data_IF_657307809746
#
_entry.id   IF_657307809746
#
_cell.length_a   1.000
_cell.length_b   1.000
_cell.length_c   1.000
_cell.angle_alpha   90.00
_cell.angle_beta   90.00
_cell.angle_gamma   90.00
#
_symmetry.space_group_name_H-M   'P 1'
#
loop_
_entity.id
_entity.type
_entity.pdbx_description
1 polymer ?
#
# COMPACT_ATOMS: atom_id res chain seq x y z
N UNK A 1 -14.01 -19.81 6.43
CA UNK A 1 -14.48 -18.88 6.47
C UNK A 1 -14.14 -17.70 6.40
N UNK A 2 -14.54 -16.41 5.44
CA UNK A 2 -13.53 -15.23 5.47
C UNK A 2 -14.39 -14.20 6.20
N UNK A 3 -13.46 -13.05 6.69
CA UNK A 3 -13.72 -12.24 7.40
C UNK A 3 -14.08 -10.81 6.97
N UNK A 4 -14.69 -10.11 7.36
CA UNK A 4 -14.87 -8.96 6.87
C UNK A 4 -14.85 -7.68 7.98
N UNK A 5 -14.03 -6.61 7.77
CA UNK A 5 -13.86 -5.13 8.36
C UNK A 5 -14.87 -4.38 7.48
N UNK A 6 -16.09 -4.17 8.16
CA UNK A 6 -17.18 -2.66 7.57
C UNK A 6 -16.62 -1.35 7.48
N UNK A 7 -16.90 -0.26 6.42
CA UNK A 7 -16.40 1.04 6.85
C UNK A 7 -17.74 1.82 6.43
N UNK A 8 -17.85 3.30 6.86
CA UNK A 8 -18.73 3.98 6.38
C UNK A 8 -18.82 4.39 5.16
N UNK A 9 -17.60 4.11 4.59
CA UNK A 9 -17.45 4.83 3.48
C UNK A 9 -15.73 3.80 3.02
N UNK A 10 -15.39 3.96 1.50
CA UNK A 10 -14.34 3.36 0.95
C UNK A 10 -13.01 4.33 1.40
N UNK A 11 -13.81 5.68 1.44
CA UNK A 11 -12.63 6.42 2.24
C UNK A 11 -11.85 6.43 3.13
N UNK A 12 -12.84 6.27 4.19
CA UNK A 12 -12.17 5.95 5.31
C UNK A 12 -11.94 4.35 5.83
N UNK A 13 -12.23 3.49 4.58
CA UNK A 13 -11.83 2.11 4.70
C UNK A 13 -9.62 2.61 4.23
N UNK A 14 -9.85 3.20 3.53
CA UNK A 14 -8.31 3.26 2.83
C UNK A 14 -7.56 4.51 3.57
N UNK A 15 -8.49 5.05 4.46
CA UNK A 15 -7.62 6.08 5.62
C UNK A 15 -7.14 5.35 6.52
N UNK A 16 -8.04 4.52 7.53
CA UNK A 16 -7.64 3.34 8.65
C UNK A 16 -6.96 2.15 8.29
N UNK A 17 -7.12 1.60 6.99
CA UNK A 17 -6.49 0.01 7.02
C UNK A 17 -4.72 0.07 7.29
N UNK A 18 -4.01 1.26 6.83
CA UNK A 18 -2.23 1.11 6.56
C UNK A 18 -2.09 1.29 8.14
N UNK A 19 -2.53 1.56 8.82
CA UNK A 19 -2.17 2.05 10.41
C UNK A 19 -2.00 1.00 10.84
N UNK A 20 -2.99 0.10 10.83
CA UNK A 20 -4.01 -1.10 11.49
C UNK A 20 -2.61 -2.60 10.58
N UNK A 21 -2.63 -2.44 9.49
CA UNK A 21 -1.46 -3.35 8.62
C UNK A 21 -0.29 -3.53 8.90
N UNK A 22 0.46 -1.70 9.25
CA UNK A 22 1.94 -1.87 9.04
C UNK A 22 2.41 -1.59 10.33
N UNK A 23 4.01 -1.80 10.58
CA UNK A 23 4.50 -1.27 11.05
C UNK A 23 5.99 -0.35 10.60
N UNK A 24 6.60 -0.60 11.57
CA UNK A 24 7.68 0.73 10.98
C UNK A 24 8.81 -0.03 10.24
N UNK A 25 9.05 -1.53 10.25
CA UNK A 25 10.00 -1.93 9.19
C UNK A 25 9.49 -2.31 8.26
N UNK A 26 7.92 -1.92 7.78
CA UNK A 26 7.60 -2.46 6.58
C UNK A 26 7.43 -1.61 5.42
N UNK A 27 7.60 -1.48 4.85
CA UNK A 27 7.71 -0.13 3.41
C UNK A 27 6.52 -0.58 2.76
N UNK A 28 5.97 0.35 2.04
CA UNK A 28 4.57 0.54 1.58
C UNK A 28 4.99 1.52 0.28
N UNK A 29 5.00 0.56 -0.95
CA UNK A 29 5.11 1.01 -2.27
C UNK A 29 3.44 1.39 -3.06
N UNK A 30 3.79 2.57 -3.24
CA UNK A 30 2.31 2.67 -4.09
C UNK A 30 2.38 3.38 -5.76
N UNK A 31 1.35 3.12 -6.41
CA UNK A 31 1.25 3.62 -7.84
C UNK A 31 1.26 5.76 -7.38
N UNK A 32 1.93 6.37 -8.05
CA UNK A 32 2.15 7.94 -8.13
C UNK A 32 0.95 8.43 -8.20
N UNK A 33 -0.65 7.65 -8.90
CA UNK A 33 -1.67 8.49 -9.69
C UNK A 33 -2.87 7.34 -8.29
N UNK A 34 -2.25 6.18 -7.43
CA UNK A 34 -3.57 6.11 -6.48
C UNK A 34 -4.73 7.32 -6.21
N UNK A 35 -5.44 6.50 -6.07
CA UNK A 35 -6.60 8.55 -5.42
C UNK A 35 -6.43 8.18 -4.11
N UNK A 36 -6.50 9.68 -4.00
CA UNK A 36 -5.84 10.70 -2.61
C UNK A 36 -6.43 10.00 -1.04
N UNK A 37 -7.44 9.25 -1.04
CA UNK A 37 -7.81 8.85 0.06
C UNK A 37 -7.06 7.43 0.28
N UNK A 38 -6.49 6.64 -0.82
CA UNK A 38 -5.18 5.62 -0.36
C UNK A 38 -3.85 6.42 0.03
N UNK A 39 -3.38 7.40 -0.92
CA UNK A 39 -2.17 8.54 -0.25
C UNK A 39 -2.60 8.49 1.02
N UNK A 40 -3.47 9.48 1.40
CA UNK A 40 -3.50 10.06 2.90
C UNK A 40 -3.77 8.92 3.97
N UNK A 41 -4.54 7.16 3.70
CA UNK A 41 -4.49 6.35 4.41
C UNK A 41 -2.45 5.81 4.65
N UNK A 42 -1.83 6.09 3.93
CA UNK A 42 -0.48 5.49 3.71
C UNK A 42 0.39 6.32 4.49
N UNK A 43 -0.38 7.97 4.34
CA UNK A 43 0.53 9.05 5.09
C UNK A 43 0.55 8.66 6.82
N UNK A 44 -0.70 8.44 6.96
CA UNK A 44 -0.84 8.14 8.57
C UNK A 44 -0.03 6.88 8.70
N UNK A 45 0.50 6.08 8.19
CA UNK A 45 0.95 4.67 8.31
C UNK A 45 2.47 5.05 9.15
N UNK A 46 3.54 4.21 9.55
CA UNK A 46 4.48 4.77 10.10
C UNK A 46 5.54 3.77 9.29
N UNK A 47 5.19 2.95 8.27
CA UNK A 47 5.78 2.32 7.50
C UNK A 47 6.42 3.11 6.64
N UNK A 48 7.58 2.89 5.94
CA UNK A 48 8.37 3.13 5.15
C UNK A 48 7.21 3.29 3.95
N UNK A 49 7.60 4.59 2.98
CA UNK A 49 7.12 4.94 1.89
C UNK A 49 7.91 5.08 0.89
N UNK A 50 7.38 4.44 -0.50
CA UNK A 50 7.70 5.15 -1.74
C UNK A 50 6.78 4.98 -2.56
N UNK A 51 7.05 5.53 -3.63
CA UNK A 51 6.20 6.08 -5.06
C UNK A 51 6.77 5.80 -6.05
N UNK A 52 6.01 4.67 -6.79
CA UNK A 52 6.18 4.65 -8.40
C UNK A 52 5.56 5.06 -9.50
N UNK A 53 6.54 4.91 -10.65
CA UNK A 53 5.60 5.97 -11.52
C UNK A 53 4.64 5.04 -12.57
N UNK A 54 3.26 5.88 -12.67
CA UNK A 54 2.13 5.37 -13.14
C UNK A 54 2.45 4.23 -14.02
N UNK A 55 1.85 2.81 -13.52
CA UNK A 55 1.35 1.38 -14.65
C UNK A 55 3.18 1.06 -14.97
N UNK A 56 4.14 1.83 -14.10
CA UNK A 56 5.45 1.28 -14.86
C UNK A 56 5.94 0.28 -13.58
N UNK A 57 6.18 -0.77 -14.65
CA UNK A 57 6.50 -2.08 -14.31
C UNK A 57 8.07 -2.58 -13.50
N UNK A 58 8.67 -1.54 -14.26
CA UNK A 58 10.22 -1.25 -13.97
C UNK A 58 10.46 -0.80 -12.63
N UNK A 59 10.04 0.87 -13.00
CA UNK A 59 10.49 1.71 -11.76
C UNK A 59 9.54 0.60 -10.45
N UNK A 60 8.76 -0.31 -10.44
CA UNK A 60 8.09 -0.91 -9.59
C UNK A 60 9.04 -1.76 -9.05
N UNK A 61 10.06 -2.61 -9.99
CA UNK A 61 11.08 -3.58 -9.88
C UNK A 61 11.87 -3.40 -9.32
N UNK A 62 12.48 -2.30 -9.70
CA UNK A 62 13.50 -1.13 -9.29
C UNK A 62 13.69 -1.10 -7.72
N UNK A 63 12.09 -0.48 -6.98
CA UNK A 63 12.16 -0.50 -5.30
C UNK A 63 11.59 -1.89 -5.24
N UNK A 64 11.23 -2.87 -5.31
CA UNK A 64 11.24 -3.70 -5.09
C UNK A 64 12.63 -4.53 -4.67
N UNK A 65 13.52 -4.21 -5.63
CA UNK A 65 15.28 -4.75 -5.48
C UNK A 65 15.82 -3.99 -4.19
N UNK A 66 15.38 -2.74 -3.89
CA UNK A 66 16.10 -2.26 -3.27
C UNK A 66 15.07 -2.47 -2.16
N UNK A 67 13.94 -2.90 -1.41
CA UNK A 67 13.54 -3.52 -0.05
C UNK A 67 13.70 -4.93 -0.06
N UNK A 68 14.21 -5.94 0.77
CA UNK A 68 13.47 -7.16 1.05
C UNK A 68 13.17 -7.73 2.62
N UNK A 69 12.19 -6.76 2.49
CA UNK A 69 11.04 -6.46 3.33
C UNK A 69 9.61 -6.70 3.41
N UNK A 70 8.92 -6.92 4.38
CA UNK A 70 7.13 -7.17 4.22
C UNK A 70 6.99 -5.90 3.39
N UNK A 71 6.26 -6.19 2.36
CA UNK A 71 5.94 -5.33 1.33
C UNK A 71 4.59 -4.89 0.92
N UNK A 72 4.18 -3.66 1.27
CA UNK A 72 2.21 -3.58 0.42
C UNK A 72 2.42 -2.93 -1.23
N UNK A 73 2.53 -3.60 -1.90
CA UNK A 73 2.14 -2.69 -3.24
C UNK A 73 0.77 -2.05 -3.40
N UNK A 74 0.22 -1.40 -3.74
CA UNK A 74 -0.93 -0.55 -4.28
C UNK A 74 -1.03 -0.34 -5.73
N UNK A 75 -1.85 -0.70 -6.40
CA UNK A 75 -1.46 -0.71 -8.34
C UNK A 75 -2.63 0.05 -8.04
N UNK A 76 -2.86 0.73 -9.48
CA UNK A 76 -4.32 0.98 -10.17
C UNK A 76 -4.83 0.25 -10.70
N UNK A 77 -6.03 0.09 -11.37
CA UNK A 77 -7.30 0.23 -10.33
C UNK A 77 -7.81 -0.61 -9.36
N UNK A 78 -7.01 -2.10 -9.64
CA UNK A 78 -7.45 -3.23 -8.67
C UNK A 78 -6.78 -3.13 -7.31
N UNK A 79 -6.85 -2.51 -6.11
CA UNK A 79 -6.38 -2.87 -4.89
C UNK A 79 -6.22 -4.05 -4.61
N UNK A 80 -4.85 -4.65 -5.23
CA UNK A 80 -4.67 -5.91 -4.41
C UNK A 80 -2.98 -5.88 -4.01
N UNK A 81 -3.45 -5.86 -2.31
CA UNK A 81 -2.65 -5.85 -1.45
C UNK A 81 -1.61 -7.23 -1.39
N UNK A 82 -0.54 -7.08 -2.29
CA UNK A 82 -0.09 -8.11 -2.13
C UNK A 82 1.56 -8.14 -1.00
N UNK A 83 0.96 -8.80 -0.09
CA UNK A 83 1.71 -8.84 1.12
C UNK A 83 2.44 -10.12 0.83
N UNK A 84 4.05 -9.78 0.81
CA UNK A 84 5.30 -10.63 0.40
C UNK A 84 5.76 -10.92 1.63
N UNK A 85 5.71 -12.12 2.15
CA UNK A 85 6.00 -12.16 3.82
C UNK A 85 7.28 -13.79 3.48
N UNK A 86 8.64 -13.52 3.40
CA UNK A 86 9.58 -14.83 2.88
C UNK A 86 9.32 -15.19 4.59
#
# INVERSE_FOLDING_TARGET
MEDAILYAACFDANAGIFEVLTDPSDVIISDELNHASIIDGIRLSKAKKMRFKHMDVGDLEEKLKENQGYLLVVPTPNFALKFSKD
#
